data_IF_342622637515
#
_entry.id   IF_342622637515
#
_cell.length_a   1.000
_cell.length_b   1.000
_cell.length_c   1.000
_cell.angle_alpha   90.00
_cell.angle_beta   90.00
_cell.angle_gamma   90.00
#
_symmetry.space_group_name_H-M   'P 1'
#
loop_
_entity.id
_entity.type
_entity.pdbx_description
1 polymer ?
#
# COMPACT_ATOMS: atom_id res chain seq x y z
N UNK A 1 51.87 15.53 35.37
CA UNK A 1 51.36 16.86 35.26
C UNK A 1 49.60 16.70 35.27
N UNK A 2 49.19 17.80 36.02
CA UNK A 2 47.68 17.62 35.80
C UNK A 2 46.97 18.93 34.91
N UNK A 3 45.80 18.84 34.44
CA UNK A 3 45.13 19.51 34.03
C UNK A 3 43.54 19.69 34.38
N UNK A 4 43.01 20.64 34.57
CA UNK A 4 41.44 20.17 35.84
C UNK A 4 40.74 21.10 35.34
N UNK A 5 39.34 21.06 34.79
CA UNK A 5 38.25 21.87 34.97
C UNK A 5 38.06 23.21 33.72
N UNK A 6 37.02 24.19 33.85
CA UNK A 6 36.21 23.81 34.55
C UNK A 6 34.55 24.23 33.87
N UNK A 7 33.83 24.51 34.13
CA UNK A 7 32.71 24.26 35.40
C UNK A 7 31.21 24.63 35.42
N UNK A 8 30.53 23.90 35.80
CA UNK A 8 28.89 24.41 36.26
C UNK A 8 28.71 25.82 36.37
N UNK A 9 27.49 25.80 35.90
CA UNK A 9 26.46 26.99 37.13
C UNK A 9 25.01 26.58 36.21
N UNK A 10 23.86 26.85 37.13
CA UNK A 10 23.18 26.74 38.46
C UNK A 10 21.51 26.14 38.21
N UNK A 11 21.03 25.84 39.79
CA UNK A 11 19.92 25.45 39.78
C UNK A 11 19.12 26.47 40.82
N UNK A 12 17.91 27.00 40.43
CA UNK A 12 17.35 28.24 41.23
C UNK A 12 16.30 28.56 40.09
N UNK A 13 14.90 28.57 40.88
CA UNK A 13 14.12 28.67 42.15
C UNK A 13 12.88 28.20 42.52
N UNK A 14 12.21 28.46 43.32
CA UNK A 14 10.77 28.22 43.73
C UNK A 14 9.86 29.34 42.57
N UNK A 15 8.40 29.17 43.08
CA UNK A 15 7.08 29.76 43.82
C UNK A 15 6.07 28.92 44.45
N UNK A 16 5.66 28.60 45.66
CA UNK A 16 4.44 28.05 46.38
C UNK A 16 4.13 29.86 46.90
N UNK A 17 2.62 30.06 45.94
CA UNK A 17 2.19 30.64 46.98
C UNK A 17 0.62 30.28 47.98
N UNK A 18 0.88 30.03 48.58
CA UNK A 18 -0.68 29.74 49.76
C UNK A 18 -0.63 31.21 50.12
N UNK A 19 -2.25 30.79 50.64
CA UNK A 19 -3.19 31.48 51.47
C UNK A 19 -4.53 31.87 51.01
N UNK A 20 -5.41 31.14 51.35
CA UNK A 20 -6.71 31.88 52.67
C UNK A 20 -6.52 32.85 53.17
N UNK A 21 -7.72 33.27 52.90
CA UNK A 21 -8.33 34.40 53.44
C UNK A 21 -9.38 33.78 53.83
N UNK A 22 -10.45 34.28 54.85
CA UNK A 22 -11.58 33.33 55.56
C UNK A 22 -11.65 35.27 55.74
N UNK A 23 -12.73 35.45 55.58
CA UNK A 23 -13.66 36.71 55.52
C UNK A 23 -14.55 36.49 56.42
N UNK A 24 -15.03 36.20 57.87
CA UNK A 24 -16.51 36.19 58.57
C UNK A 24 -17.19 37.98 58.30
N UNK A 25 -18.04 37.92 57.90
CA UNK A 25 -19.06 38.85 58.14
C UNK A 25 -20.51 38.49 58.62
N UNK A 26 -21.52 39.20 59.06
CA UNK A 26 -22.46 38.57 59.91
C UNK A 26 -23.98 39.79 59.72
N UNK A 27 -24.87 39.48 59.87
CA UNK A 27 -26.54 40.14 59.96
C UNK A 27 -26.62 41.03 58.83
N UNK A 28 -27.89 40.76 58.24
CA UNK A 28 -29.39 40.48 58.57
C UNK A 28 -30.35 40.35 57.28
N UNK A 29 -31.32 39.74 57.35
CA UNK A 29 -32.30 39.51 56.43
C UNK A 29 -33.27 40.49 56.23
N UNK A 30 -33.89 41.33 55.18
CA UNK A 30 -35.06 40.47 54.98
C UNK A 30 -35.31 40.60 53.11
N UNK A 31 -36.74 40.22 52.63
CA UNK A 31 -37.48 40.35 51.29
C UNK A 31 -36.75 39.26 50.54
N UNK A 32 -37.27 38.29 50.12
CA UNK A 32 -37.12 37.36 49.35
C UNK A 32 -37.37 37.98 47.66
N UNK A 33 -36.39 37.88 46.54
CA UNK A 33 -36.48 38.05 45.62
C UNK A 33 -37.10 36.58 45.11
N UNK A 34 -37.72 36.35 44.27
CA UNK A 34 -38.06 35.15 42.97
C UNK A 34 -36.55 34.90 41.97
N UNK A 35 -36.13 33.87 42.80
CA UNK A 35 -34.94 32.99 42.41
C UNK A 35 -34.90 33.00 40.80
N UNK A 36 -34.83 33.89 40.13
CA UNK A 36 -34.43 34.09 38.59
C UNK A 36 -33.36 32.76 38.29
N UNK A 37 -33.89 31.87 37.77
CA UNK A 37 -32.94 30.23 37.79
C UNK A 37 -32.02 30.83 36.37
N UNK A 38 -30.86 30.96 36.68
CA UNK A 38 -29.89 31.36 35.55
C UNK A 38 -29.57 30.43 34.75
N UNK A 39 -30.18 30.13 33.97
CA UNK A 39 -29.87 28.89 32.97
C UNK A 39 -28.38 29.37 32.64
N UNK A 40 -27.86 28.25 33.10
CA UNK A 40 -26.15 27.35 32.46
C UNK A 40 -26.35 27.46 30.94
N UNK A 41 -25.45 28.46 30.40
CA UNK A 41 -25.69 28.17 29.02
C UNK A 41 -24.95 26.24 29.26
N UNK A 42 -25.47 25.66 28.10
CA UNK A 42 -25.52 24.13 27.99
C UNK A 42 -24.27 23.96 27.62
N UNK A 43 -23.21 23.13 28.81
CA UNK A 43 -21.85 22.97 27.97
C UNK A 43 -21.92 22.49 26.90
N UNK A 44 -20.35 22.88 26.02
CA UNK A 44 -20.12 22.75 24.69
C UNK A 44 -20.03 21.54 24.23
N UNK A 45 -20.91 20.92 23.09
CA UNK A 45 -21.15 19.81 22.67
C UNK A 45 -19.45 18.84 22.82
N UNK A 46 -19.32 17.86 22.92
CA UNK A 46 -18.01 17.15 22.62
C UNK A 46 -17.67 17.27 21.56
N UNK A 47 -15.89 17.50 21.40
CA UNK A 47 -15.51 17.70 20.18
C UNK A 47 -15.66 16.15 18.94
N UNK A 48 -16.44 16.39 18.08
CA UNK A 48 -16.57 15.24 17.42
C UNK A 48 -15.64 14.48 16.71
N UNK A 49 -15.04 13.27 17.32
CA UNK A 49 -13.62 12.36 17.00
C UNK A 49 -14.43 11.99 15.63
N UNK A 50 -13.94 12.68 14.62
CA UNK A 50 -14.11 12.37 13.20
C UNK A 50 -12.84 10.78 12.87
N UNK A 51 -13.73 9.78 13.09
CA UNK A 51 -13.47 8.44 13.19
C UNK A 51 -12.09 8.67 11.63
N UNK A 52 -10.75 7.98 11.85
CA UNK A 52 -10.17 7.67 10.39
C UNK A 52 -10.61 6.75 9.30
N UNK A 53 -11.23 7.41 7.98
CA UNK A 53 -11.55 6.82 7.50
C UNK A 53 -10.43 5.38 7.01
N UNK A 54 -9.53 5.46 6.57
CA UNK A 54 -8.70 4.40 6.34
C UNK A 54 -8.31 3.02 7.72
N UNK A 55 -8.82 4.09 8.94
CA UNK A 55 -8.56 2.68 9.76
C UNK A 55 -10.12 1.90 9.76
N UNK A 56 -11.17 2.83 9.39
CA UNK A 56 -12.44 2.57 9.21
C UNK A 56 -12.51 1.50 7.96
N UNK A 57 -11.95 1.56 6.77
CA UNK A 57 -11.60 0.77 5.89
C UNK A 57 -11.20 -0.77 5.70
N UNK A 58 -9.93 -0.61 6.36
CA UNK A 58 -8.57 -1.25 6.47
C UNK A 58 -9.55 -2.92 6.78
N UNK A 59 -10.50 -3.33 7.58
CA UNK A 59 -10.73 -4.70 7.64
C UNK A 59 -11.64 -5.28 6.21
N UNK A 60 -12.08 -3.91 5.49
CA UNK A 60 -12.48 -4.70 4.14
C UNK A 60 -11.43 -4.78 3.41
N UNK A 61 -10.50 -4.04 3.23
CA UNK A 61 -9.06 -4.63 2.53
C UNK A 61 -8.30 -5.84 3.44
N UNK A 62 -8.46 -5.99 4.15
CA UNK A 62 -8.17 -7.34 4.75
C UNK A 62 -8.38 -8.63 4.30
N UNK A 63 -10.10 -8.08 4.24
CA UNK A 63 -11.17 -9.39 3.68
C UNK A 63 -10.91 -9.25 2.51
N UNK A 64 -10.70 -8.77 1.51
CA UNK A 64 -10.73 -8.37 -0.03
C UNK A 64 -9.31 -8.92 -0.53
N UNK A 65 -7.99 -8.85 0.00
CA UNK A 65 -7.07 -8.96 -0.31
C UNK A 65 -6.78 -11.08 0.19
N UNK A 66 -7.97 -11.59 1.37
CA UNK A 66 -8.13 -12.80 1.58
C UNK A 66 -8.48 -13.32 0.79
N UNK A 67 -9.38 -12.98 0.40
CA UNK A 67 -10.65 -13.50 -1.06
C UNK A 67 -9.50 -13.67 -2.50
N UNK A 68 -9.00 -12.92 -2.91
CA UNK A 68 -8.00 -12.09 -3.87
C UNK A 68 -8.50 -11.31 -4.99
N UNK A 69 -9.76 -10.20 -4.23
CA UNK A 69 -10.67 -10.03 -5.10
C UNK A 69 -9.56 -8.40 -5.37
N UNK A 70 -8.76 -8.37 -6.19
CA UNK A 70 -7.81 -7.19 -6.47
C UNK A 70 -8.33 -6.00 -7.53
N UNK A 71 -9.40 -6.50 -7.92
CA UNK A 71 -10.59 -5.53 -8.93
C UNK A 71 -11.25 -4.54 -7.86
N UNK A 72 -11.83 -5.14 -6.71
CA UNK A 72 -12.68 -4.80 -5.59
C UNK A 72 -11.96 -3.92 -4.39
N UNK A 73 -11.04 -4.48 -4.22
CA UNK A 73 -9.53 -4.14 -3.67
C UNK A 73 -9.05 -2.82 -4.23
N UNK A 74 -8.83 -2.84 -5.02
CA UNK A 74 -8.75 -1.30 -5.87
C UNK A 74 -9.46 -0.81 -5.71
N UNK A 75 -10.99 -0.48 -6.36
CA UNK A 75 -11.90 0.06 -6.18
C UNK A 75 -12.21 0.89 -5.00
N UNK A 76 -12.37 -0.44 -3.53
CA UNK A 76 -12.29 0.47 -2.41
C UNK A 76 -11.19 1.10 -1.99
N UNK A 77 -10.40 0.58 -2.09
CA UNK A 77 -9.11 1.75 -1.76
C UNK A 77 -9.01 2.69 -2.57
N UNK A 78 -9.21 3.22 -3.54
CA UNK A 78 -9.17 4.73 -4.43
C UNK A 78 -10.62 5.22 -3.69
N UNK A 79 -11.46 4.63 -3.86
CA UNK A 79 -12.71 5.47 -2.94
C UNK A 79 -12.66 6.15 -2.26
N UNK A 80 -11.49 5.07 -0.98
CA UNK A 80 -11.47 6.13 0.63
C UNK A 80 -10.31 7.15 0.18
N UNK A 81 -9.25 6.95 -0.59
CA UNK A 81 -8.32 7.75 -0.87
C UNK A 81 -8.83 9.02 -1.71
N UNK A 82 -9.76 9.13 -2.50
CA UNK A 82 -10.35 10.28 -3.07
C UNK A 82 -11.34 10.79 -1.83
N UNK A 83 -11.67 10.22 -0.78
CA UNK A 83 -12.64 11.37 0.29
C UNK A 83 -12.05 11.29 1.21
N UNK A 84 -10.90 10.59 2.17
CA UNK A 84 -10.38 11.57 2.58
C UNK A 84 -9.84 13.09 2.96
N UNK A 85 -9.69 13.64 3.81
CA UNK A 85 -9.42 15.06 3.90
C UNK A 85 -8.00 15.19 4.48
N UNK A 86 -7.18 14.12 4.52
CA UNK A 86 -5.99 13.87 5.34
C UNK A 86 -4.86 13.39 4.90
N UNK A 87 -4.00 13.73 3.63
CA UNK A 87 -2.97 13.22 3.22
C UNK A 87 -1.86 12.57 4.03
N UNK A 88 -1.60 12.84 5.53
CA UNK A 88 -0.69 13.19 6.22
C UNK A 88 -0.29 12.45 7.08
N UNK A 89 -1.83 11.26 7.49
CA UNK A 89 -1.92 10.17 8.62
C UNK A 89 -1.06 9.04 8.24
N UNK A 90 -0.29 8.71 9.16
CA UNK A 90 0.19 7.26 8.67
C UNK A 90 -0.77 6.06 8.42
N UNK A 91 -2.20 6.24 9.27
CA UNK A 91 -3.43 5.12 8.55
C UNK A 91 -3.08 4.97 7.17
N UNK A 92 -3.28 6.13 6.46
CA UNK A 92 -3.15 5.77 5.04
C UNK A 92 -2.42 5.09 4.37
N UNK A 93 -1.10 4.75 5.23
CA UNK A 93 -0.52 3.47 4.72
C UNK A 93 -1.71 1.85 4.28
N UNK A 94 -2.42 1.72 5.84
CA UNK A 94 -3.32 0.73 5.42
C UNK A 94 -4.01 0.69 4.12
N UNK A 95 -4.47 1.47 3.67
CA UNK A 95 -4.56 1.39 2.35
C UNK A 95 -4.34 1.38 1.00
N UNK A 96 -2.76 2.29 1.06
CA UNK A 96 -2.15 2.59 -0.06
C UNK A 96 -1.39 1.43 -0.01
N UNK A 97 -0.69 0.75 0.62
CA UNK A 97 0.67 0.00 0.33
C UNK A 97 -0.46 -1.56 0.21
N UNK A 98 -1.80 -1.97 0.72
CA UNK A 98 -1.98 -2.86 -0.60
C UNK A 98 -2.72 -2.30 -1.66
N UNK A 99 -3.48 -0.99 -2.03
CA UNK A 99 -3.27 -0.62 -3.20
C UNK A 99 -2.30 -0.97 -4.43
N UNK A 100 -1.05 -0.62 -3.98
CA UNK A 100 -0.14 -0.58 -4.64
C UNK A 100 0.55 -2.15 -4.96
N UNK A 101 0.79 -3.01 -4.22
CA UNK A 101 0.58 -4.00 -4.52
C UNK A 101 -0.57 -4.92 -5.14
N UNK A 102 -1.66 -4.59 -4.80
CA UNK A 102 -3.10 -5.09 -5.99
C UNK A 102 -3.12 -4.74 -7.12
N UNK A 103 -2.64 -3.51 -7.79
CA UNK A 103 -1.97 -3.17 -9.16
C UNK A 103 -1.21 -3.58 -9.13
N UNK A 104 0.37 -3.82 -8.67
CA UNK A 104 1.49 -5.10 -9.40
C UNK A 104 1.09 -6.45 -9.20
N UNK A 105 0.09 -6.88 -8.38
CA UNK A 105 -0.62 -8.31 -8.65
C UNK A 105 -1.23 -8.06 -10.14
N UNK A 106 -2.18 -6.81 -10.62
CA UNK A 106 -2.32 -6.55 -11.58
C UNK A 106 -1.80 -6.20 -12.97
N UNK A 107 -0.70 -6.89 -12.45
CA UNK A 107 0.27 -6.09 -14.06
C UNK A 107 -0.27 -4.27 -14.58
N UNK A 108 -0.77 -3.69 -13.27
CA UNK A 108 -0.94 -1.87 -13.54
C UNK A 108 0.23 -1.10 -13.19
N UNK A 109 1.16 -1.89 -13.46
CA UNK A 109 2.74 -1.24 -12.94
C UNK A 109 2.57 0.69 -14.00
N UNK A 110 2.01 1.17 -14.72
CA UNK A 110 1.96 2.61 -14.48
C UNK A 110 1.53 3.61 -13.53
N UNK A 111 0.37 2.79 -12.90
CA UNK A 111 -0.37 2.98 -11.94
C UNK A 111 0.09 3.04 -10.74
N UNK A 112 0.46 1.67 -10.43
CA UNK A 112 1.03 1.45 -9.29
C UNK A 112 2.40 3.17 -9.16
N UNK A 113 3.13 2.92 -10.00
CA UNK A 113 4.24 4.08 -10.37
C UNK A 113 3.40 5.49 -9.89
N UNK A 114 2.78 5.45 -10.55
CA UNK A 114 1.99 7.02 -10.42
C UNK A 114 1.57 7.15 -8.80
N UNK A 115 0.87 6.14 -8.31
CA UNK A 115 0.17 6.02 -6.59
C UNK A 115 1.74 6.44 -6.14
N UNK A 116 2.71 5.23 -6.24
CA UNK A 116 4.00 6.21 -5.32
C UNK A 116 4.98 7.48 -5.87
N UNK A 117 4.55 8.07 -6.94
CA UNK A 117 4.91 9.43 -7.40
C UNK A 117 3.95 10.30 -6.71
N UNK A 118 2.20 10.15 -6.61
CA UNK A 118 1.84 11.26 -5.83
C UNK A 118 2.33 10.92 -4.05
N UNK A 119 3.07 10.21 -3.74
CA UNK A 119 3.65 10.09 -1.89
C UNK A 119 4.52 10.90 -1.49
N UNK A 120 4.60 12.30 -1.75
CA UNK A 120 6.30 12.52 -1.76
C UNK A 120 6.97 12.64 0.24
N UNK A 121 5.65 12.80 0.82
CA UNK A 121 6.14 12.74 2.63
C UNK A 121 6.45 11.50 3.08
N UNK A 122 5.61 10.17 2.26
CA UNK A 122 5.60 9.26 2.53
C UNK A 122 7.10 8.12 2.76
N UNK A 123 8.14 8.69 1.81
CA UNK A 123 9.13 7.75 1.23
C UNK A 123 10.02 8.07 2.33
N UNK A 124 10.14 8.44 3.53
CA UNK A 124 10.92 8.05 4.82
C UNK A 124 10.85 7.00 5.22
N UNK A 125 9.38 6.48 4.93
CA UNK A 125 8.63 4.72 5.93
C UNK A 125 9.52 3.86 5.37
N UNK A 126 10.09 2.80 5.90
CA UNK A 126 10.45 2.06 5.47
C UNK A 126 9.81 0.99 4.65
N UNK A 127 8.77 0.65 4.81
CA UNK A 127 8.07 -0.06 4.38
C UNK A 127 7.36 0.70 3.03
N UNK A 128 7.30 2.25 2.88
CA UNK A 128 6.84 2.61 1.33
C UNK A 128 8.00 2.59 0.95
N UNK A 129 9.05 3.19 1.37
CA UNK A 129 10.60 2.70 0.47
C UNK A 129 10.58 1.62 -0.15
N UNK A 130 10.76 0.53 0.69
CA UNK A 130 10.43 -0.70 -0.02
C UNK A 130 9.39 -0.87 -0.91
N UNK A 131 8.11 -0.76 -0.91
CA UNK A 131 7.32 -0.67 -2.30
C UNK A 131 7.51 -0.18 -3.19
N UNK A 132 7.56 1.23 -3.21
CA UNK A 132 8.24 2.18 -3.66
C UNK A 132 10.05 1.67 -4.48
N UNK A 133 10.71 0.62 -4.23
CA UNK A 133 12.20 0.24 -4.67
C UNK A 133 11.52 -0.86 -5.36
N UNK A 134 10.56 -2.17 -5.06
CA UNK A 134 9.86 -2.71 -5.51
C UNK A 134 8.93 -3.17 -6.94
N UNK A 135 8.70 -1.82 -6.74
CA UNK A 135 7.15 -0.90 -7.64
C UNK A 135 8.57 -0.41 -9.24
N UNK A 136 9.68 0.46 -8.59
CA UNK A 136 10.54 0.60 -9.99
C UNK A 136 11.66 0.18 -10.44
N UNK A 137 11.64 -1.48 -9.74
CA UNK A 137 12.49 -2.42 -10.02
C UNK A 137 11.48 -3.72 -10.95
N UNK A 138 10.38 -3.63 -10.69
CA UNK A 138 9.06 -4.09 -11.79
C UNK A 138 9.13 -3.45 -13.14
N UNK A 139 9.00 -1.88 -12.83
CA UNK A 139 8.87 -1.18 -14.19
C UNK A 139 10.01 -1.32 -14.86
N UNK A 140 11.26 -1.12 -14.03
CA UNK A 140 12.58 -1.13 -14.95
C UNK A 140 12.69 -2.45 -15.62
N UNK A 141 12.03 -3.50 -15.53
CA UNK A 141 12.19 -5.00 -15.98
C UNK A 141 13.37 -5.74 -15.50
N UNK A 142 14.00 -5.37 -14.53
CA UNK A 142 15.12 -5.94 -13.73
C UNK A 142 15.12 -6.79 -12.61
N UNK A 143 15.05 -7.88 -13.34
CA UNK A 143 14.52 -9.99 -12.68
C UNK A 143 14.73 -9.98 -11.54
N UNK A 144 16.38 -10.01 -11.54
CA UNK A 144 17.02 -10.42 -10.47
C UNK A 144 16.59 -9.41 -8.89
N UNK A 145 16.27 -7.81 -9.49
CA UNK A 145 15.81 -6.55 -8.34
C UNK A 145 14.59 -7.18 -8.00
N UNK A 146 13.73 -7.71 -8.16
CA UNK A 146 12.18 -7.93 -8.14
C UNK A 146 12.26 -8.84 -7.20
N UNK A 147 12.83 -9.43 -6.82
CA UNK A 147 13.79 -11.10 -6.10
C UNK A 147 14.20 -9.92 -4.77
N UNK A 148 14.81 -9.60 -4.56
CA UNK A 148 15.19 -8.72 -3.56
C UNK A 148 14.72 -7.92 -2.86
N UNK A 149 14.25 -7.25 -3.37
CA UNK A 149 13.24 -5.97 -2.97
C UNK A 149 11.49 -6.74 -2.48
N UNK A 150 11.64 -7.95 -3.01
CA UNK A 150 10.36 -8.77 -1.95
C UNK A 150 10.68 -9.54 -0.72
N UNK A 151 11.88 -9.77 -1.03
CA UNK A 151 12.21 -9.81 0.38
C UNK A 151 13.27 -8.98 1.37
N UNK A 152 12.99 -7.76 0.95
CA UNK A 152 13.25 -6.54 1.64
C UNK A 152 12.58 -6.23 2.23
N UNK A 153 11.61 -6.08 1.63
CA UNK A 153 10.03 -5.94 1.69
C UNK A 153 9.44 -6.91 3.04
N UNK A 154 9.26 -8.13 2.45
CA UNK A 154 8.93 -9.24 3.67
C UNK A 154 9.73 -9.08 5.25
N UNK A 155 11.16 -8.86 4.84
CA UNK A 155 12.06 -8.84 6.12
C UNK A 155 11.21 -7.52 7.15
N UNK A 156 11.15 -6.42 6.41
CA UNK A 156 10.59 -4.69 7.02
C UNK A 156 9.05 -5.51 8.04
N UNK A 157 8.20 -6.31 7.02
CA UNK A 157 7.03 -6.82 7.97
C UNK A 157 6.92 -7.65 9.10
N UNK A 158 8.50 -8.13 8.54
CA UNK A 158 8.16 -9.66 9.79
C UNK A 158 9.02 -9.01 11.19
N UNK A 159 9.56 -7.92 11.21
CA UNK A 159 10.14 -7.33 12.48
C UNK A 159 9.06 -7.30 13.84
N UNK A 160 9.14 -7.69 14.72
CA UNK A 160 8.62 -7.90 16.13
C UNK A 160 8.05 -6.82 16.06
N UNK A 161 8.78 -5.56 16.48
CA UNK A 161 8.25 -4.33 16.77
C UNK A 161 7.64 -3.42 15.23
N UNK A 162 6.92 -4.64 14.28
CA UNK A 162 6.62 -3.63 13.56
C UNK A 162 4.72 -2.86 13.50
N UNK A 163 4.99 -2.21 13.45
CA UNK A 163 3.80 -1.24 14.32
C UNK A 163 1.81 -2.25 14.46
N UNK A 164 1.92 -1.90 12.91
CA UNK A 164 0.46 -2.70 12.75
C UNK A 164 0.23 -3.78 12.05
N UNK A 165 0.29 -5.20 13.53
CA UNK A 165 0.50 -6.92 12.85
C UNK A 165 -0.80 -7.06 11.92
N UNK A 166 -1.84 -6.11 11.79
CA UNK A 166 -2.78 -6.68 10.91
C UNK A 166 -2.23 -6.26 9.38
N UNK A 167 -1.62 -5.50 9.29
CA UNK A 167 -1.10 -4.55 7.97
C UNK A 167 0.07 -5.87 7.49
N UNK A 168 1.12 -6.41 8.19
CA UNK A 168 2.34 -6.97 8.21
C UNK A 168 1.43 -8.06 7.63
N UNK A 169 0.37 -9.27 8.37
CA UNK A 169 -0.05 -10.14 7.50
C UNK A 169 -0.63 -9.73 6.10
N UNK A 170 -1.57 -9.10 6.09
CA UNK A 170 -1.77 -8.68 4.47
C UNK A 170 -0.91 -8.56 3.59
N UNK A 171 0.18 -7.48 4.02
CA UNK A 171 1.46 -7.91 2.90
C UNK A 171 2.37 -8.56 2.70
N UNK A 172 2.60 -9.71 3.72
CA UNK A 172 2.77 -10.51 3.32
C UNK A 172 2.55 -11.90 2.71
N UNK A 173 0.97 -11.85 2.83
CA UNK A 173 0.07 -12.40 1.58
C UNK A 173 0.23 -11.99 0.39
N UNK A 174 -0.51 -10.88 -0.21
CA UNK A 174 -0.15 -9.89 -1.10
C UNK A 174 1.55 -10.04 -1.74
N UNK A 175 2.07 -10.26 -0.92
CA UNK A 175 3.36 -9.98 -1.48
C UNK A 175 3.76 -11.60 -2.12
N UNK A 176 3.36 -12.70 -1.47
CA UNK A 176 3.75 -14.24 -2.13
C UNK A 176 2.63 -14.27 -3.49
N UNK A 177 1.58 -13.44 -3.03
CA UNK A 177 0.40 -13.77 -4.42
C UNK A 177 0.71 -12.82 -5.51
N UNK A 178 1.54 -11.59 -5.11
CA UNK A 178 2.62 -10.80 -6.20
C UNK A 178 3.97 -11.57 -6.55
N UNK A 179 4.36 -12.26 -5.93
CA UNK A 179 5.78 -12.82 -6.77
C UNK A 179 4.90 -14.69 -7.52
N UNK A 180 3.64 -14.98 -7.20
CA UNK A 180 2.98 -16.32 -8.02
C UNK A 180 3.09 -15.78 -9.41
N UNK A 181 2.03 -14.42 -9.41
CA UNK A 181 1.93 -13.71 -10.48
C UNK A 181 2.52 -13.14 -11.43
N UNK A 182 3.51 -12.45 -10.83
CA UNK A 182 4.83 -12.38 -11.23
C UNK A 182 5.63 -13.33 -12.60
N UNK A 183 5.56 -14.39 -11.46
CA UNK A 183 6.44 -15.94 -12.07
C UNK A 183 5.55 -16.48 -13.20
N UNK A 184 4.24 -16.29 -12.77
CA UNK A 184 3.38 -16.48 -13.69
C UNK A 184 3.52 -16.10 -15.11
N UNK A 185 3.84 -14.73 -14.99
CA UNK A 185 3.55 -13.65 -16.20
C UNK A 185 4.85 -14.47 -16.70
N UNK A 186 6.15 -14.15 -16.46
CA UNK A 186 7.56 -14.89 -16.24
C UNK A 186 7.71 -15.81 -17.19
N UNK A 187 6.93 -17.17 -16.71
CA UNK A 187 6.89 -18.52 -17.69
C UNK A 187 6.05 -17.96 -18.78
N UNK A 188 4.67 -17.32 -19.16
CA UNK A 188 4.28 -16.79 -20.14
C UNK A 188 5.20 -16.31 -21.49
N UNK A 189 6.01 -15.40 -20.65
CA UNK A 189 6.75 -14.39 -21.66
C UNK A 189 8.03 -15.00 -22.04
N UNK A 190 8.72 -15.84 -20.95
CA UNK A 190 9.40 -16.72 -21.71
C UNK A 190 9.20 -18.09 -22.81
N UNK A 191 8.31 -18.32 -22.33
CA UNK A 191 7.19 -19.44 -23.44
C UNK A 191 6.97 -19.26 -24.71
N UNK A 192 6.90 -17.82 -24.85
CA UNK A 192 6.91 -16.33 -26.38
C UNK A 192 8.22 -16.10 -26.90
N UNK A 193 9.10 -16.03 -26.43
CA UNK A 193 10.45 -14.95 -26.32
C UNK A 193 11.58 -16.36 -26.96
N UNK A 194 11.31 -17.28 -25.89
CA UNK A 194 12.19 -18.33 -26.14
C UNK A 194 11.53 -19.83 -27.18
N UNK A 195 12.71 -20.63 -28.40
CA UNK A 195 11.98 -21.84 -28.10
C UNK A 195 12.95 -22.95 -27.66
N UNK A 196 14.27 -22.63 -26.99
CA UNK A 196 15.00 -22.88 -26.38
C UNK A 196 15.70 -22.24 -25.30
N UNK A 197 16.35 -21.94 -24.21
CA UNK A 197 17.18 -21.58 -23.18
C UNK A 197 17.36 -22.37 -22.57
N UNK A 198 19.55 -21.95 -21.91
CA UNK A 198 19.80 -22.71 -20.85
C UNK A 198 18.87 -22.48 -19.20
N UNK A 199 19.55 -23.65 -18.85
CA UNK A 199 18.76 -23.57 -17.11
C UNK A 199 19.02 -22.57 -16.76
N UNK A 200 20.35 -22.41 -16.48
CA UNK A 200 21.12 -20.85 -15.91
C UNK A 200 20.77 -19.28 -15.96
N UNK A 201 20.04 -19.20 -17.43
CA UNK A 201 19.14 -18.26 -17.51
C UNK A 201 17.84 -18.40 -17.00
N UNK A 202 16.97 -19.77 -16.89
CA UNK A 202 15.88 -19.44 -16.76
C UNK A 202 15.77 -19.37 -15.13
N UNK A 203 16.85 -20.25 -14.26
CA UNK A 203 17.56 -19.96 -12.47
C UNK A 203 17.44 -18.35 -12.45
N UNK A 204 18.26 -17.56 -13.36
CA UNK A 204 18.21 -16.08 -13.09
C UNK A 204 16.59 -15.56 -13.38
N UNK A 205 16.28 -15.68 -14.13
CA UNK A 205 14.69 -15.13 -14.13
C UNK A 205 13.47 -15.58 -13.05
N UNK A 206 13.61 -17.33 -12.65
CA UNK A 206 12.97 -17.28 -11.54
C UNK A 206 13.18 -17.23 -10.36
N UNK A 207 14.88 -16.70 -9.62
CA UNK A 207 15.52 -16.87 -8.58
C UNK A 207 14.90 -18.08 -7.83
N UNK A 208 15.22 -19.38 -8.96
CA UNK A 208 15.02 -20.55 -8.22
C UNK A 208 15.85 -21.58 -8.66
N UNK A 209 16.62 -22.42 -7.78
CA UNK A 209 17.31 -23.51 -8.24
C UNK A 209 17.16 -24.24 -9.39
N UNK A 210 17.79 -25.04 -9.64
CA UNK A 210 17.08 -26.31 -10.71
C UNK A 210 16.41 -27.44 -9.82
N UNK A 211 16.70 -27.93 -8.72
CA UNK A 211 15.55 -28.66 -7.89
C UNK A 211 14.30 -28.24 -7.53
N UNK A 212 13.78 -27.34 -7.43
CA UNK A 212 12.88 -26.38 -7.50
C UNK A 212 12.23 -26.28 -8.83
N UNK A 213 13.01 -25.43 -10.09
CA UNK A 213 12.78 -24.84 -11.19
C UNK A 213 12.08 -25.91 -12.14
N UNK A 214 13.07 -26.88 -11.87
CA UNK A 214 12.46 -28.37 -12.98
C UNK A 214 11.13 -28.65 -12.60
N UNK A 215 10.79 -28.85 -12.17
CA UNK A 215 9.28 -29.62 -11.59
C UNK A 215 8.25 -28.58 -11.74
N UNK A 216 8.63 -27.11 -11.85
CA UNK A 216 7.44 -26.52 -12.01
C UNK A 216 7.33 -26.06 -13.92
N UNK A 217 8.78 -25.96 -14.52
CA UNK A 217 8.60 -25.85 -15.39
C UNK A 217 8.02 -26.95 -16.55
N UNK A 218 8.14 -28.84 -16.01
CA UNK A 218 7.32 -29.84 -15.93
C UNK A 218 5.81 -29.48 -16.11
N UNK A 219 5.73 -29.11 -14.97
CA UNK A 219 3.94 -28.64 -14.91
C UNK A 219 3.21 -27.30 -15.62
N UNK A 220 4.14 -26.82 -16.35
CA UNK A 220 3.97 -26.22 -17.13
C UNK A 220 4.27 -26.48 -18.91
N UNK A 221 4.62 -27.82 -19.00
CA UNK A 221 4.50 -28.67 -20.11
C UNK A 221 6.24 -28.35 -20.69
N UNK A 222 6.90 -27.71 -20.22
CA UNK A 222 8.31 -27.21 -20.45
C UNK A 222 8.91 -29.02 -20.83
N UNK A 223 10.41 -29.32 -21.60
CA UNK A 223 10.75 -30.37 -21.59
C UNK A 223 12.22 -29.92 -21.05
N UNK A 224 13.08 -30.67 -20.80
CA UNK A 224 14.31 -30.33 -20.12
C UNK A 224 15.39 -31.62 -20.78
N UNK A 225 16.33 -31.28 -21.14
CA UNK A 225 17.96 -31.95 -21.86
C UNK A 225 18.72 -31.78 -20.89
N UNK A 226 18.71 -32.71 -19.98
CA UNK A 226 19.60 -33.18 -18.67
C UNK A 226 21.36 -32.85 -20.02
N UNK A 227 21.25 -33.42 -21.00
CA UNK A 227 22.56 -33.39 -21.67
C UNK A 227 23.46 -32.04 -22.27
N UNK A 228 22.38 -31.25 -22.39
CA UNK A 228 22.59 -30.25 -23.15
C UNK A 228 22.07 -28.74 -21.70
N UNK A 229 21.58 -29.24 -20.65
CA UNK A 229 21.18 -28.27 -19.98
C UNK A 229 20.39 -27.28 -20.07
N UNK A 230 19.29 -27.58 -21.11
CA UNK A 230 18.33 -27.08 -22.33
C UNK A 230 17.11 -26.86 -21.97
N UNK A 231 16.33 -26.02 -21.63
CA UNK A 231 14.88 -25.78 -21.10
C UNK A 231 14.26 -25.61 -22.33
N UNK A 232 13.30 -25.88 -23.15
CA UNK A 232 12.32 -26.12 -24.19
C UNK A 232 11.07 -25.82 -23.86
N UNK A 233 10.55 -24.61 -23.36
CA UNK A 233 9.07 -23.55 -23.54
C UNK A 233 8.31 -24.02 -24.72
N UNK A 234 6.83 -25.27 -23.95
CA UNK A 234 6.40 -25.41 -24.91
C UNK A 234 5.40 -23.41 -25.39
N UNK A 235 4.99 -23.13 -26.90
CA UNK A 235 4.73 -22.19 -27.49
C UNK A 235 3.14 -22.53 -26.57
N UNK A 236 2.35 -21.37 -25.58
CA UNK A 236 1.23 -21.43 -25.57
C UNK A 236 0.21 -20.90 -26.53
N UNK A 237 0.02 -21.64 -26.64
CA UNK A 237 -1.69 -21.73 -27.94
C UNK A 237 -2.20 -20.36 -27.06
N UNK A 238 -2.20 -19.18 -28.00
CA UNK A 238 -3.21 -18.01 -27.39
C UNK A 238 -4.57 -18.11 -27.07
N UNK A 239 -5.30 -17.73 -25.56
CA UNK A 239 -6.45 -17.49 -25.79
C UNK A 239 -6.90 -16.89 -27.25
N UNK A 240 -7.85 -17.01 -28.36
CA UNK A 240 -7.97 -16.32 -29.48
C UNK A 240 -8.76 -14.73 -29.19
N UNK A 241 -8.86 -14.52 -27.69
CA UNK A 241 -9.11 -12.94 -27.01
C UNK A 241 -7.97 -12.32 -27.36
N UNK A 242 -6.77 -11.77 -27.61
CA UNK A 242 -5.58 -11.56 -27.98
C UNK A 242 -5.75 -11.08 -29.62
N UNK A 243 -7.20 -11.44 -29.93
CA UNK A 243 -7.07 -9.74 -30.76
C UNK A 243 -6.72 -8.53 -30.64
N UNK A 244 -6.04 -7.68 -30.50
CA UNK A 244 -5.96 -6.46 -30.55
C UNK A 244 -7.37 -5.69 -30.66
N UNK A 245 -7.47 -4.65 -29.70
CA UNK A 245 -8.49 -3.90 -30.04
C UNK A 245 -8.78 -4.04 -31.82
N UNK A 246 -9.79 -4.15 -32.50
CA UNK A 246 -9.32 -3.68 -34.03
C UNK A 246 -9.01 -2.39 -34.23
N UNK A 247 -8.27 -1.94 -34.87
CA UNK A 247 -8.24 -0.43 -35.01
C UNK A 247 -9.26 0.02 -35.64
N UNK A 248 -9.75 1.61 -34.64
CA UNK A 248 -11.35 1.71 -34.07
C UNK A 248 -12.12 1.41 -35.50
N UNK A 249 -13.22 0.85 -35.08
CA UNK A 249 -13.92 0.45 -36.36
C UNK A 249 -14.25 1.59 -37.19
N UNK A 250 -14.55 1.89 -38.40
CA UNK A 250 -15.50 2.85 -39.45
C UNK A 250 -16.77 2.91 -38.95
N UNK A 251 -17.22 1.67 -37.98
CA UNK A 251 -18.48 1.92 -37.49
C UNK A 251 -18.69 2.37 -36.35
N UNK A 252 -17.31 2.49 -35.24
CA UNK A 252 -17.02 3.47 -34.33
C UNK A 252 -17.12 4.68 -34.64
N UNK A 253 -16.36 4.90 -35.78
CA UNK A 253 -16.53 6.62 -35.95
C UNK A 253 -17.77 6.98 -36.62
N UNK A 254 -18.39 6.74 -37.00
CA UNK A 254 -19.74 6.08 -37.80
C UNK A 254 -20.66 6.71 -36.22
N UNK A 255 -20.94 5.38 -35.44
CA UNK A 255 -21.48 6.16 -33.98
C UNK A 255 -21.20 7.51 -33.44
N UNK A 256 -20.18 7.24 -33.20
CA UNK A 256 -19.66 8.69 -32.82
C UNK A 256 -20.47 10.13 -33.61
N UNK A 257 -19.75 10.05 -34.74
CA UNK A 257 -20.23 11.22 -35.55
C UNK A 257 -21.72 10.58 -35.45
N UNK A 258 -22.83 10.06 -35.50
CA UNK A 258 -23.97 10.31 -35.28
C UNK A 258 -24.75 10.49 -34.10
N UNK A 259 -23.91 9.94 -33.21
CA UNK A 259 -24.09 10.79 -31.59
C UNK A 259 -24.03 12.28 -31.59
N UNK A 260 -22.71 12.88 -32.19
CA UNK A 260 -22.65 14.54 -31.88
C UNK A 260 -23.65 14.96 -33.36
N UNK A 261 -23.73 14.56 -34.24
CA UNK A 261 -25.17 14.89 -34.89
C UNK A 261 -26.25 15.07 -34.36
N UNK A 262 -26.72 14.26 -33.52
CA UNK A 262 -27.99 14.24 -32.37
C UNK A 262 -28.18 15.09 -31.69
N UNK A 263 -26.94 15.64 -31.14
CA UNK A 263 -26.89 16.61 -29.51
C UNK A 263 -26.83 18.30 -30.45
N UNK A 264 -26.83 18.35 -31.45
CA UNK A 264 -27.19 19.76 -32.28
C UNK A 264 -28.07 19.87 -33.18
N UNK A 265 -29.00 19.16 -32.59
CA UNK A 265 -30.77 19.68 -32.75
C UNK A 265 -31.38 20.04 -31.73
#
# INVERSE_FOLDING_TARGET
>A
MANMGPPTPPAEIQDEVKMSEASTSAAEPPAAPVAAVATQPPPPPPPVQLQDPYQLIFPRIIELANQKQWLELIDTAETTEIHAINDQQLSRLLVIVPLILAYLIQNEIPIATLVVKRLPNMKSIPLMKAVGDLTLAYSSGVYEQIHSEVNTLSTIVAQPDFPEPQLAKVVQSMVADFLISFRNRTFLLLARAYTSMSLSLAEMYFNMSADELLPVAANQGWTYDVSSKILKPVATKEPTSFTAPGASSLSEFNFIAQSVSQLEL
#
